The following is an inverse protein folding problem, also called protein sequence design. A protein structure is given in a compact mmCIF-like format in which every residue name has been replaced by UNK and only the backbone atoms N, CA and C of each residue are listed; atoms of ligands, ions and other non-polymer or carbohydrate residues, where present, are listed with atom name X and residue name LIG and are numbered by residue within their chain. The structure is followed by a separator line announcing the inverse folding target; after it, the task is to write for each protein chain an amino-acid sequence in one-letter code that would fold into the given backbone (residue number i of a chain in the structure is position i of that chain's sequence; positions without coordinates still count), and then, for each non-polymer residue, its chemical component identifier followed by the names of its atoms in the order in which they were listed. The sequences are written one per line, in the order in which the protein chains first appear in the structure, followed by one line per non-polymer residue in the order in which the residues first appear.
data_IF_259293827770
#
_entry.id   IF_259293827770
#
_cell.length_a   1.000
_cell.length_b   1.000
_cell.length_c   1.000
_cell.angle_alpha   90.00
_cell.angle_beta   90.00
_cell.angle_gamma   90.00
#
_symmetry.space_group_name_H-M   'P 1'
#
loop_
_entity.id
_entity.type
_entity.pdbx_description
1 polymer ?
#
# COMPACT_ATOMS: atom_id res chain seq x y z
N UNK A 1 4.56 -20.39 23.81
CA UNK A 1 4.59 -20.67 22.43
C UNK A 1 5.37 -20.61 21.78
N UNK A 2 5.71 -21.70 20.38
CA UNK A 2 6.32 -22.00 20.00
C UNK A 2 6.43 -20.91 18.95
N UNK A 3 7.45 -20.42 18.45
CA UNK A 3 7.80 -19.56 17.58
C UNK A 3 8.48 -20.41 16.39
N UNK A 4 7.53 -21.03 15.76
CA UNK A 4 7.67 -22.06 14.69
C UNK A 4 7.39 -21.34 13.30
N UNK A 5 8.47 -20.84 12.46
CA UNK A 5 8.46 -20.18 11.15
C UNK A 5 8.35 -21.34 10.38
N UNK A 6 8.22 -21.15 9.62
CA UNK A 6 7.94 -22.20 7.93
C UNK A 6 9.29 -21.87 7.29
N UNK A 7 10.40 -22.69 7.04
CA UNK A 7 11.54 -22.86 6.68
C UNK A 7 10.94 -22.96 4.96
N UNK A 8 10.48 -24.06 4.61
CA UNK A 8 10.11 -23.89 3.09
C UNK A 8 8.74 -24.84 3.22
N UNK A 9 7.75 -24.72 2.09
CA UNK A 9 7.05 -25.41 1.41
C UNK A 9 6.90 -26.15 0.46
N UNK A 10 7.09 -26.97 0.31
CA UNK A 10 7.13 -28.50 0.06
C UNK A 10 5.66 -28.43 -1.49
N UNK A 11 4.49 -28.60 -0.35
CA UNK A 11 2.90 -28.55 -1.28
C UNK A 11 2.64 -27.30 -0.84
N UNK A 12 1.98 -26.41 -1.61
CA UNK A 12 1.01 -25.39 -1.64
C UNK A 12 -0.21 -26.00 -1.88
N UNK A 13 -1.37 -25.32 -0.58
CA UNK A 13 -2.42 -25.10 -0.72
C UNK A 13 -3.32 -25.61 -1.85
N UNK A 14 -4.01 -26.39 -2.36
CA UNK A 14 -4.61 -26.53 -3.64
C UNK A 14 -6.10 -25.46 -3.61
N UNK A 15 -6.33 -24.95 -2.13
CA UNK A 15 -6.89 -23.46 -2.41
C UNK A 15 -6.64 -22.02 -2.98
N UNK A 16 -5.34 -22.25 -3.23
CA UNK A 16 -5.07 -20.99 -3.32
C UNK A 16 -5.35 -20.64 -4.87
N UNK A 17 -5.60 -19.16 -4.59
CA UNK A 17 -5.67 -17.95 -6.02
C UNK A 17 -4.48 -17.70 -6.62
N UNK A 18 -4.76 -16.98 -8.05
CA UNK A 18 -3.42 -16.13 -8.29
C UNK A 18 -3.68 -14.84 -7.87
N UNK A 19 -2.89 -14.35 -7.22
CA UNK A 19 -2.91 -12.93 -6.85
C UNK A 19 -3.39 -11.92 -8.12
N UNK A 20 -4.61 -10.99 -7.78
CA UNK A 20 -5.09 -9.90 -9.33
C UNK A 20 -3.75 -8.82 -8.83
N UNK A 21 -3.07 -8.30 -8.03
CA UNK A 21 -2.36 -7.39 -8.06
C UNK A 21 -0.67 -7.83 -8.35
N UNK A 22 -0.19 -6.81 -9.40
CA UNK A 22 1.13 -7.27 -10.34
C UNK A 22 1.92 -6.71 -9.01
N UNK A 23 2.09 -6.04 -8.06
CA UNK A 23 2.80 -5.45 -6.49
C UNK A 23 2.49 -6.94 -5.84
N UNK A 24 1.54 -7.51 -6.01
CA UNK A 24 1.89 -9.23 -4.33
C UNK A 24 3.30 -9.57 -4.42
N UNK A 25 3.11 -9.73 -3.24
CA UNK A 25 4.37 -10.63 -3.02
C UNK A 25 5.96 -9.48 -2.64
N UNK A 26 5.87 -8.59 -2.92
CA UNK A 26 6.86 -7.06 -2.86
C UNK A 26 6.49 -6.14 -2.16
N UNK A 27 5.11 -5.65 -2.30
CA UNK A 27 4.09 -4.64 -1.68
C UNK A 27 3.93 -5.13 -0.40
N UNK A 28 4.13 -4.39 0.56
CA UNK A 28 3.43 -4.75 2.24
C UNK A 28 2.61 -4.65 2.42
N UNK A 29 1.27 -4.14 1.39
CA UNK A 29 -0.01 -3.81 1.63
C UNK A 29 -0.88 -4.88 2.38
N UNK A 30 -0.88 -6.16 0.95
CA UNK A 30 -1.95 -7.40 1.13
C UNK A 30 -1.06 -8.33 1.64
N UNK A 31 -1.52 -9.29 2.04
CA UNK A 31 -1.00 -10.83 2.25
C UNK A 31 -1.64 -11.59 2.16
N UNK A 32 -3.43 -11.53 1.44
CA UNK A 32 -4.23 -12.65 1.15
C UNK A 32 -4.67 -13.07 0.32
N UNK A 33 -4.26 -12.02 -0.78
CA UNK A 33 -4.60 -12.44 -2.33
C UNK A 33 -4.21 -13.21 -2.94
N UNK A 34 -3.68 -14.13 -1.98
CA UNK A 34 -3.65 -15.94 -2.32
C UNK A 34 -4.39 -16.92 -2.05
N UNK A 35 -5.50 -16.17 -1.08
CA UNK A 35 -6.67 -17.29 -0.94
C UNK A 35 -7.90 -16.72 -1.62
N UNK A 36 -8.79 -17.57 -2.24
CA UNK A 36 -9.61 -16.87 -2.30
C UNK A 36 -10.94 -15.97 -1.49
N UNK A 37 -11.77 -15.14 -1.52
CA UNK A 37 -12.76 -14.39 -0.07
C UNK A 37 -13.35 -15.48 0.35
N UNK A 38 -13.77 -16.36 -0.34
CA UNK A 38 -14.12 -17.61 0.67
C UNK A 38 -13.86 -18.06 1.49
N UNK A 39 -12.86 -18.37 1.24
CA UNK A 39 -11.47 -19.15 2.22
C UNK A 39 -11.10 -17.88 3.52
N UNK A 40 -10.99 -16.94 2.49
CA UNK A 40 -10.81 -15.50 3.85
C UNK A 40 -11.73 -15.61 4.66
N UNK A 41 -13.17 -15.55 4.75
CA UNK A 41 -13.72 -15.41 5.40
C UNK A 41 -14.25 -16.31 6.58
N UNK A 42 -14.21 -17.68 5.76
CA UNK A 42 -14.13 -19.02 6.74
C UNK A 42 -13.02 -19.06 7.20
N UNK A 43 -11.69 -18.97 6.86
CA UNK A 43 -10.50 -18.82 8.29
C UNK A 43 -10.92 -17.61 9.26
N UNK A 44 -11.47 -16.52 8.63
CA UNK A 44 -11.93 -15.86 9.89
C UNK A 44 -12.86 -16.00 10.95
N UNK A 45 -13.52 -16.49 10.79
CA UNK A 45 -14.64 -17.01 11.52
C UNK A 45 -14.23 -17.77 12.27
N UNK A 46 -13.46 -18.82 11.46
CA UNK A 46 -12.97 -20.04 12.70
C UNK A 46 -11.87 -19.73 13.10
N UNK A 47 -11.09 -18.73 13.08
CA UNK A 47 -9.95 -17.89 14.21
C UNK A 47 -10.76 -17.27 15.40
N UNK A 48 -12.40 -16.56 14.97
CA UNK A 48 -12.95 -15.69 16.14
C UNK A 48 -13.51 -16.91 17.18
N UNK A 49 -14.18 -18.32 16.20
CA UNK A 49 -14.30 -19.43 17.14
C UNK A 49 -13.43 -19.96 18.26
N UNK A 50 -12.21 -20.28 17.39
CA UNK A 50 -11.27 -21.25 18.36
C UNK A 50 -10.51 -20.25 19.28
N UNK A 51 -10.14 -18.78 18.89
CA UNK A 51 -10.12 -18.01 19.93
C UNK A 51 -10.96 -17.64 21.20
N UNK A 52 -12.42 -17.87 21.07
CA UNK A 52 -13.01 -17.86 21.99
C UNK A 52 -13.37 -19.69 22.66
N UNK A 53 -13.16 -20.25 22.62
CA UNK A 53 -13.45 -21.37 22.57
C UNK A 53 -12.15 -22.10 22.94
N UNK A 54 -10.82 -21.52 22.85
CA UNK A 54 -9.57 -22.51 23.28
C UNK A 54 -9.07 -21.61 24.54
N UNK A 55 -9.47 -19.98 23.60
CA UNK A 55 -8.11 -19.02 24.41
C UNK A 55 -8.99 -18.34 25.85
N UNK A 56 -10.10 -17.92 25.51
CA UNK A 56 -11.27 -17.56 25.97
C UNK A 56 -11.79 -18.57 27.00
N UNK A 57 -11.87 -19.81 26.80
CA UNK A 57 -12.65 -20.78 27.29
C UNK A 57 -14.02 -20.74 27.67
N UNK A 58 -14.88 -20.08 26.73
CA UNK A 58 -16.19 -19.35 26.68
C UNK A 58 -16.90 -20.74 26.05
N UNK A 59 -18.02 -20.78 26.95
CA UNK A 59 -19.29 -21.79 26.28
C UNK A 59 -20.23 -21.00 25.52
N UNK A 60 -19.62 -21.19 23.89
CA UNK A 60 -20.80 -20.24 22.96
C UNK A 60 -21.99 -21.20 22.38
N UNK A 61 -22.86 -20.14 22.23
CA UNK A 61 -23.83 -20.82 21.83
C UNK A 61 -23.82 -20.98 19.74
N UNK A 62 -24.50 -21.10 18.93
CA UNK A 62 -24.61 -21.35 17.79
C UNK A 62 -24.31 -19.72 17.26
N UNK A 63 -22.93 -19.71 16.69
CA UNK A 63 -22.54 -18.79 16.27
C UNK A 63 -22.87 -18.14 14.87
N UNK A 64 -23.24 -17.01 14.25
CA UNK A 64 -24.24 -17.08 13.12
C UNK A 64 -22.85 -17.00 11.95
N UNK A 65 -23.14 -17.44 10.80
CA UNK A 65 -21.83 -17.02 9.60
C UNK A 65 -21.22 -15.66 9.56
N UNK A 66 -19.98 -15.62 9.27
CA UNK A 66 -19.85 -14.77 9.03
C UNK A 66 -20.14 -13.16 7.99
N UNK A 67 -20.74 -12.12 8.15
CA UNK A 67 -21.30 -11.37 6.93
C UNK A 67 -19.73 -11.04 6.25
N UNK A 68 -19.68 -11.19 4.61
CA UNK A 68 -18.59 -10.66 4.02
C UNK A 68 -19.01 -9.60 3.68
N UNK A 69 -18.23 -8.92 2.72
CA UNK A 69 -18.35 -7.88 1.91
C UNK A 69 -18.76 -7.92 0.58
N UNK A 70 -19.45 -7.09 0.27
CA UNK A 70 -20.18 -6.76 -1.01
C UNK A 70 -18.58 -6.59 -2.20
N UNK A 71 -17.89 -5.93 -1.56
CA UNK A 71 -16.61 -5.25 -2.16
C UNK A 71 -15.74 -6.10 -1.67
N UNK A 72 -14.63 -6.86 -2.60
CA UNK A 72 -13.57 -7.43 -2.08
C UNK A 72 -12.56 -6.60 -3.15
N UNK A 73 -12.22 -5.46 -3.45
CA UNK A 73 -11.92 -4.43 -4.47
C UNK A 73 -12.27 -3.43 -4.14
N UNK A 74 -11.15 -2.02 -4.30
CA UNK A 74 -11.99 -0.63 -4.07
C UNK A 74 -12.63 -0.55 -2.90
N UNK A 75 -12.58 -1.13 -1.42
CA UNK A 75 -13.26 -0.95 -0.60
C UNK A 75 -12.61 0.19 0.31
N UNK A 76 -11.29 0.76 0.27
CA UNK A 76 -11.06 1.67 1.08
C UNK A 76 -10.92 2.80 0.48
N UNK A 77 -11.49 3.74 1.56
CA UNK A 77 -11.71 5.06 1.22
C UNK A 77 -10.52 5.78 1.66
N UNK A 78 -9.06 5.39 2.26
CA UNK A 78 -7.89 6.64 2.58
C UNK A 78 -7.05 5.65 2.50
N UNK A 79 -5.96 6.37 1.42
CA UNK A 79 -4.62 5.39 1.42
C UNK A 79 -3.61 6.78 1.56
N UNK A 80 -2.43 6.45 1.97
CA UNK A 80 -1.07 7.46 2.08
C UNK A 80 0.16 6.64 1.47
N UNK A 81 0.69 6.92 0.74
CA UNK A 81 1.43 6.62 -0.49
C UNK A 81 2.50 7.79 0.21
N UNK A 82 4.32 7.40 -0.15
CA UNK A 82 4.74 7.76 0.67
C UNK A 82 6.33 7.96 -0.72
N UNK A 83 6.23 9.06 -0.63
CA UNK A 83 7.60 9.56 -0.99
C UNK A 83 8.71 9.48 -0.86
N UNK A 84 9.56 8.92 -1.88
CA UNK A 84 10.99 8.66 -1.17
C UNK A 84 12.45 8.46 -2.24
N UNK A 85 13.42 9.01 -2.08
CA UNK A 85 14.75 8.94 -2.99
C UNK A 85 15.29 7.56 -3.20
N UNK A 86 14.77 6.72 -2.67
CA UNK A 86 14.96 5.23 -2.33
C UNK A 86 13.94 3.97 -2.90
N UNK A 87 14.14 4.19 -4.13
CA UNK A 87 13.03 3.32 -4.97
C UNK A 87 13.76 1.63 -4.80
N UNK A 88 12.71 1.35 -4.21
CA UNK A 88 13.05 -0.62 -4.36
C UNK A 88 13.05 -0.89 -5.92
N UNK A 89 14.28 -1.48 -6.12
CA UNK A 89 14.01 -2.25 -7.38
C UNK A 89 13.42 -3.69 -7.40
N UNK A 90 12.88 -3.98 -8.32
CA UNK A 90 12.04 -5.37 -8.18
C UNK A 90 13.23 -6.82 -8.40
N UNK A 91 13.21 -7.70 -7.87
CA UNK A 91 14.12 -8.95 -8.66
C UNK A 91 14.38 -9.06 -10.07
N UNK A 92 13.09 -8.74 -10.86
CA UNK A 92 13.36 -8.71 -12.08
C UNK A 92 13.56 -7.67 -12.95
N UNK A 93 13.55 -6.23 -12.22
CA UNK A 93 14.17 -4.93 -12.54
C UNK A 93 15.66 -5.45 -11.84
N UNK A 94 16.14 -5.81 -11.43
CA UNK A 94 17.48 -6.23 -10.80
C UNK A 94 18.14 -7.47 -12.15
N UNK A 95 17.32 -8.29 -12.20
CA UNK A 95 17.72 -9.26 -13.38
C UNK A 95 18.06 -8.69 -15.05
N UNK A 96 17.07 -7.74 -15.22
CA UNK A 96 16.91 -7.20 -16.53
C UNK A 96 18.25 -5.88 -16.58
N UNK A 97 18.79 -6.01 -15.39
CA UNK A 97 19.79 -4.40 -15.06
C UNK A 97 18.91 -2.92 -15.47
N UNK A 98 18.30 -3.11 -14.91
CA UNK A 98 17.04 -1.60 -15.30
C UNK A 98 17.61 -0.76 -14.82
N UNK A 99 17.70 0.27 -15.62
CA UNK A 99 18.89 1.95 -14.51
C UNK A 99 18.09 2.51 -14.89
N UNK A 100 17.71 3.30 -13.45
CA UNK A 100 16.77 4.54 -14.10
C UNK A 100 17.75 6.06 -13.24
N UNK A 101 17.42 7.13 -14.14
CA UNK A 101 18.42 8.16 -14.58
C UNK A 101 18.14 9.12 -12.53
N UNK A 102 16.93 8.67 -12.27
CA UNK A 102 16.99 8.68 -10.46
C UNK A 102 16.36 7.74 -9.99
N UNK A 103 16.41 7.54 -8.46
CA UNK A 103 15.84 6.76 -7.63
C UNK A 103 14.71 7.37 -6.74
N UNK A 104 13.74 8.21 -7.69
CA UNK A 104 12.26 8.70 -6.63
C UNK A 104 11.18 7.54 -6.88
N UNK A 105 10.34 6.99 -5.67
CA UNK A 105 9.73 6.48 -5.64
C UNK A 105 8.76 7.32 -5.31
N UNK A 106 7.06 6.80 -5.95
CA UNK A 106 5.87 6.90 -5.02
C UNK A 106 4.97 6.16 -4.85
N UNK A 107 4.95 5.36 -3.51
CA UNK A 107 3.93 4.12 -3.02
C UNK A 107 4.06 3.84 -1.66
N UNK A 108 4.53 2.34 -1.55
CA UNK A 108 4.63 1.77 -0.38
C UNK A 108 5.90 1.43 -0.21
N UNK A 109 5.80 1.39 1.30
CA UNK A 109 7.18 0.69 2.22
C UNK A 109 7.15 -1.17 1.98
N UNK A 110 8.38 -1.70 1.75
CA UNK A 110 8.62 -2.96 1.36
C UNK A 110 8.99 -3.03 2.68
N UNK A 111 8.30 -4.98 3.37
CA UNK A 111 8.63 -5.35 4.67
C UNK A 111 9.86 -5.73 4.66
N UNK A 112 10.33 -5.11 6.26
CA UNK A 112 11.35 -5.31 6.38
C UNK A 112 12.83 -4.20 5.73
N UNK A 113 12.59 -3.28 5.33
CA UNK A 113 13.08 -1.84 4.36
C UNK A 113 12.07 -0.62 4.93
N UNK A 114 12.29 -0.35 5.69
CA UNK A 114 11.65 0.99 5.96
C UNK A 114 12.07 2.45 5.15
N UNK A 115 12.88 2.18 4.72
CA UNK A 115 13.36 3.41 3.96
C UNK A 115 13.80 3.26 2.66
N UNK A 116 12.87 1.96 2.14
CA UNK A 116 12.84 1.75 0.94
C UNK A 116 11.43 1.80 0.38
N UNK A 117 11.23 2.30 -0.74
CA UNK A 117 9.56 2.61 -1.28
C UNK A 117 9.75 1.82 -2.67
N UNK A 118 8.59 1.06 -2.85
CA UNK A 118 7.80 0.29 -3.97
C UNK A 118 7.52 1.30 -4.60
N UNK A 119 7.74 1.64 -6.43
CA UNK A 119 6.75 2.49 -6.73
C UNK A 119 5.23 1.56 -7.53
N UNK A 120 4.40 2.36 -7.43
CA UNK A 120 3.32 2.24 -7.13
C UNK A 120 2.85 2.18 -8.31
N UNK A 121 1.98 1.24 -9.41
CA UNK A 121 1.38 2.07 -10.69
C UNK A 121 -0.25 1.97 -10.79
N UNK A 122 -0.63 0.79 -9.85
CA UNK A 122 -2.36 0.83 -9.79
C UNK A 122 -2.27 -0.36 -7.89
N UNK A 123 -2.83 0.31 -7.32
CA UNK A 123 -3.41 -0.15 -6.01
C UNK A 123 -4.69 -0.77 -6.55
N UNK A 124 -5.21 -1.90 -6.08
CA UNK A 124 -6.61 -2.66 -5.90
C UNK A 124 -7.47 -1.88 -4.66
N UNK A 125 -7.21 -1.04 -3.94
CA UNK A 125 -7.71 -0.67 -2.34
C UNK A 125 -8.29 0.04 -2.21
N UNK A 126 -7.96 0.95 -2.95
CA UNK A 126 -9.01 2.20 -3.01
C UNK A 126 -9.43 2.82 -4.80
N UNK A 127 -10.68 3.33 -4.72
CA UNK A 127 -10.83 3.95 -5.98
C UNK A 127 -9.82 3.92 -6.88
N UNK A 128 -10.09 3.72 -8.47
CA UNK A 128 -9.18 4.37 -9.70
C UNK A 128 -8.11 5.63 -9.58
N UNK A 129 -9.44 6.82 -8.92
CA UNK A 129 -9.19 8.16 -8.99
C UNK A 129 -7.71 8.36 -8.00
N UNK A 130 -7.84 7.77 -6.84
CA UNK A 130 -6.63 7.52 -6.33
C UNK A 130 -5.08 7.02 -7.29
N UNK A 131 -5.37 6.21 -7.78
CA UNK A 131 -3.88 5.62 -8.79
C UNK A 131 -4.03 7.57 -9.73
N UNK A 132 -4.77 7.38 -10.32
CA UNK A 132 -4.78 8.56 -11.10
C UNK A 132 -3.95 9.54 -10.76
N UNK A 133 -4.39 10.12 -9.29
CA UNK A 133 -3.83 10.88 -8.48
C UNK A 133 -2.33 11.22 -8.10
N UNK A 134 -2.20 10.25 -7.54
CA UNK A 134 -0.58 9.48 -7.27
C UNK A 134 0.27 10.10 -8.36
N UNK A 135 -0.55 8.85 -9.48
CA UNK A 135 0.40 8.64 -10.88
C UNK A 135 1.10 10.60 -11.31
N UNK A 136 -0.61 11.36 -11.41
CA UNK A 136 -0.12 12.33 -11.87
C UNK A 136 0.91 13.39 -10.92
N UNK A 137 0.52 13.37 -9.49
CA UNK A 137 1.10 14.10 -8.89
C UNK A 137 2.94 13.61 -8.56
N UNK A 138 3.12 12.19 -8.82
CA UNK A 138 4.21 11.77 -8.81
C UNK A 138 5.05 12.21 -10.65
N UNK A 139 4.49 12.24 -11.49
CA UNK A 139 5.15 12.34 -12.67
C UNK A 139 5.36 14.36 -12.99
N UNK A 140 4.62 14.93 -12.10
CA UNK A 140 4.23 16.74 -12.03
C UNK A 140 5.66 16.45 -11.42
N UNK A 141 5.80 15.75 -9.81
CA UNK A 141 7.09 15.97 -9.59
C UNK A 141 8.64 15.70 -9.77
N UNK A 142 8.11 14.49 -10.85
CA UNK A 142 9.41 14.46 -11.52
C UNK A 142 9.80 15.32 -12.61
N UNK A 143 9.46 15.64 -13.57
CA UNK A 143 9.00 16.95 -14.64
C UNK A 143 9.32 17.91 -13.87
N UNK A 144 9.18 18.31 -12.67
CA UNK A 144 9.49 19.82 -12.52
C UNK A 144 11.07 19.11 -10.66
N UNK A 145 11.62 18.62 -11.02
CA UNK A 145 12.81 18.43 -9.96
C UNK A 145 12.31 18.55 -8.65
N UNK A 146 11.44 17.77 -8.17
CA UNK A 146 10.90 17.87 -6.52
C UNK A 146 11.56 16.97 -6.17
N UNK A 147 12.34 17.26 -4.84
CA UNK A 147 13.18 16.45 -4.05
C UNK A 147 12.28 15.76 -3.03
N UNK A 148 12.46 14.54 -3.65
CA UNK A 148 11.75 13.55 -2.38
C UNK A 148 12.32 13.30 -0.98
N UNK A 149 11.57 12.86 -0.02
CA UNK A 149 12.14 12.72 1.08
C UNK A 149 13.49 11.47 1.49
N UNK A 150 15.14 11.71 1.61
CA UNK A 150 15.84 10.39 2.41
C UNK A 150 15.09 10.32 3.80
N UNK A 151 14.35 8.94 3.95
CA UNK A 151 13.74 9.00 5.27
C UNK A 151 15.18 8.01 6.47
N UNK A 152 16.22 8.37 6.16
CA UNK A 152 17.29 8.19 6.89
C UNK A 152 17.76 9.11 7.47
N UNK A 153 18.33 10.56 6.14
CA UNK A 153 18.95 11.96 6.75
C UNK A 153 17.66 12.42 6.83
N UNK A 154 16.08 12.48 6.54
CA UNK A 154 15.33 13.29 6.98
C UNK A 154 15.30 14.67 6.10
N UNK A 155 15.73 14.21 5.13
CA UNK A 155 15.63 15.44 3.85
C UNK A 155 15.39 15.26 2.59
N UNK A 156 14.93 16.15 1.98
CA UNK A 156 14.28 16.21 0.86
C UNK A 156 12.59 16.82 1.21
N UNK A 157 11.93 17.88 0.24
CA UNK A 157 10.87 18.11 0.34
C UNK A 157 9.73 17.54 0.50
N UNK A 158 9.52 16.39 -0.67
CA UNK A 158 8.05 16.02 -0.84
C UNK A 158 8.13 14.71 0.53
N UNK A 159 6.93 14.50 1.57
CA UNK A 159 6.73 13.00 2.11
C UNK A 159 6.01 12.65 2.22
N UNK A 160 4.54 12.99 1.84
CA UNK A 160 3.81 11.89 2.00
C UNK A 160 2.41 12.54 1.11
N UNK A 161 1.61 11.49 0.53
CA UNK A 161 0.25 12.15 -0.13
C UNK A 161 -0.82 11.39 0.30
N UNK A 162 -1.78 11.25 0.97
CA UNK A 162 -3.25 11.38 1.42
C UNK A 162 -3.89 10.89 0.65
N UNK A 163 -4.87 10.06 0.28
CA UNK A 163 -5.75 10.39 -0.65
C UNK A 163 -6.84 9.65 -0.01
N UNK A 164 -8.08 10.53 0.61
CA UNK A 164 -9.24 10.46 1.07
C UNK A 164 -10.44 10.02 -0.13
N UNK A 165 -11.24 9.25 0.03
CA UNK A 165 -12.16 9.35 -0.94
C UNK A 165 -14.02 8.99 0.06
N UNK A 166 -14.86 10.09 -0.19
CA UNK A 166 -16.21 9.53 0.38
C UNK A 166 -17.16 8.99 0.14
N UNK A 167 -18.07 8.27 0.17
CA UNK A 167 -19.50 7.74 -0.53
C UNK A 167 -20.36 8.60 -1.39
N UNK A 168 -20.06 9.52 -1.32
CA UNK A 168 -21.22 11.19 -1.64
C UNK A 168 -20.06 11.32 -2.92
N UNK A 169 -19.13 11.08 -2.92
CA UNK A 169 -17.74 11.41 -4.18
C UNK A 169 -17.01 12.21 -3.94
N UNK A 170 -17.21 13.32 -3.17
CA UNK A 170 -15.92 13.62 -2.78
C UNK A 170 -14.86 13.26 -2.41
N UNK A 171 -13.66 13.86 -2.80
CA UNK A 171 -12.07 14.02 -2.60
C UNK A 171 -11.46 14.62 -1.38
N UNK A 172 -10.36 14.23 -1.20
CA UNK A 172 -9.28 15.13 -0.31
C UNK A 172 -8.07 14.40 -0.56
N UNK A 173 -7.51 15.04 -0.75
CA UNK A 173 -5.76 15.03 -0.75
C UNK A 173 -5.08 16.05 -0.17
N UNK A 174 -3.67 15.63 0.31
CA UNK A 174 -3.32 16.07 1.27
C UNK A 174 -1.57 15.79 1.42
N UNK A 175 -1.33 16.73 0.89
CA UNK A 175 0.64 16.44 0.56
C UNK A 175 0.90 17.14 1.63
N UNK A 176 2.11 16.36 2.52
CA UNK A 176 2.82 15.96 3.23
C UNK A 176 3.88 16.48 2.88
N UNK A 177 4.68 17.93 3.27
CA UNK A 177 6.06 18.58 2.93
C UNK A 177 6.64 19.29 4.02
N UNK A 178 8.05 19.21 4.23
CA UNK A 178 9.13 19.99 4.41
C UNK A 178 9.60 21.08 3.47
N UNK A 179 9.27 22.23 3.96
CA UNK A 179 9.70 23.74 3.48
C UNK A 179 10.54 24.06 3.99
N UNK A 180 12.11 24.40 3.52
CA UNK A 180 13.47 24.87 4.22
C UNK A 180 13.41 25.84 3.56
N UNK A 181 13.36 26.44 2.70
CA UNK A 181 13.39 27.97 1.48
C UNK A 181 12.57 27.97 0.95
N UNK A 182 12.47 29.75 0.53
CA UNK A 182 10.92 30.28 0.15
C UNK A 182 10.38 29.36 -0.84
N UNK A 183 11.51 29.10 -2.14
CA UNK A 183 11.24 29.06 -3.38
C UNK A 183 10.39 27.23 -3.51
N UNK A 184 10.86 26.21 -1.94
CA UNK A 184 9.95 25.24 -2.29
C UNK A 184 8.19 25.57 -1.92
N UNK A 185 8.00 26.58 -0.99
CA UNK A 185 6.51 27.52 -1.02
C UNK A 185 6.10 27.37 -2.74
N UNK A 186 6.98 27.82 -3.02
CA UNK A 186 5.93 28.13 -4.45
C UNK A 186 6.14 27.17 -5.06
N UNK A 187 6.96 25.99 -5.47
CA UNK A 187 6.77 24.85 -6.06
C UNK A 187 5.43 23.75 -4.93
N UNK A 188 5.17 23.62 -3.65
CA UNK A 188 4.56 23.15 -3.05
C UNK A 188 3.00 24.04 -3.43
N UNK A 189 2.85 25.20 -3.73
CA UNK A 189 1.55 26.17 -3.94
C UNK A 189 0.99 24.91 -5.48
N UNK A 190 2.06 25.41 -6.47
CA UNK A 190 2.03 24.97 -7.94
C UNK A 190 1.34 22.92 -7.94
N UNK A 191 2.15 22.32 -7.26
CA UNK A 191 1.83 20.81 -7.15
C UNK A 191 0.54 20.80 -6.47
N UNK A 192 -0.25 21.42 -5.84
CA UNK A 192 -1.39 21.29 -4.95
C UNK A 192 -1.99 22.15 -5.97
N UNK A 193 -2.27 22.93 -7.25
CA UNK A 193 -2.82 23.56 -7.89
C UNK A 193 -2.99 22.28 -8.76
N UNK A 194 -2.19 21.90 -9.28
CA UNK A 194 -2.25 20.61 -10.56
C UNK A 194 -2.92 19.33 -9.84
N UNK A 195 -2.38 19.19 -8.77
CA UNK A 195 -3.58 18.47 -8.27
C UNK A 195 -4.94 18.90 -7.92
N UNK A 196 -5.48 19.45 -7.87
CA UNK A 196 -6.94 20.10 -7.75
C UNK A 196 -7.19 20.45 -8.59
N UNK A 197 -7.05 20.64 -10.20
CA UNK A 197 -7.14 20.36 -11.27
C UNK A 197 -7.68 19.42 -12.34
#
# INVERSE_FOLDING_TARGET
SSDLEAVKFHELSPNRAVPFCQHYGVCGGCKWQVLPYSEQIRYKQKQVEDNLRRIGKIELPEISPILGSDKTEFYRNKLEFTFSNKRWLTNEEVRQDVKYDQMNAVGFHIPGAFDKVLAIEKCWLQDDISNRIRNAGRDYAYEHDYSFINLRTQEGMLRNMIVRTSSTGELMVIVICKITEDHEMELFKQLLQFVAD
#
